data_IF_639045987720
#
_entry.id   IF_639045987720
#
_cell.length_a   1.000
_cell.length_b   1.000
_cell.length_c   1.000
_cell.angle_alpha   90.00
_cell.angle_beta   90.00
_cell.angle_gamma   90.00
#
_symmetry.space_group_name_H-M   'P 1'
#
loop_
_entity.id
_entity.type
_entity.pdbx_description
1 polymer ?
#
# COMPACT_ATOMS: atom_id res chain seq x y z
N UNK A 1 -4.85 -6.53 37.55
CA UNK A 1 -3.04 -6.76 38.27
C UNK A 1 -2.26 -6.80 37.54
N UNK A 2 -2.02 -7.99 37.18
CA UNK A 2 -0.85 -9.06 36.48
C UNK A 2 -0.69 -8.05 35.07
N UNK A 3 -1.58 -7.70 34.20
CA UNK A 3 -1.22 -7.26 32.87
C UNK A 3 -1.18 -5.10 33.07
N UNK A 4 -1.16 -5.03 33.98
CA UNK A 4 -0.79 -3.72 34.76
C UNK A 4 0.83 -3.83 35.38
N UNK A 5 0.93 -4.53 35.87
CA UNK A 5 2.29 -5.41 36.34
C UNK A 5 3.23 -5.03 35.24
N UNK A 6 3.15 -6.26 33.73
CA UNK A 6 3.62 -6.78 32.66
C UNK A 6 3.73 -5.39 31.92
N UNK A 7 3.07 -4.72 32.14
CA UNK A 7 2.80 -3.35 31.58
C UNK A 7 3.97 -2.59 31.63
N UNK A 8 4.04 -2.22 33.31
CA UNK A 8 5.14 -1.76 34.26
C UNK A 8 6.68 -2.30 34.27
N UNK A 9 6.46 -3.31 33.96
CA UNK A 9 7.87 -4.47 34.21
C UNK A 9 8.85 -4.24 32.90
N UNK A 10 8.27 -3.74 31.18
CA UNK A 10 8.99 -4.12 30.20
C UNK A 10 9.78 -3.34 29.74
N UNK A 11 9.55 -1.59 30.25
CA UNK A 11 10.98 -1.14 29.87
C UNK A 11 10.66 0.32 30.80
N UNK A 12 11.96 0.67 31.56
CA UNK A 12 12.39 1.92 32.28
C UNK A 12 11.42 2.83 31.47
N UNK A 13 11.70 4.39 31.98
CA UNK A 13 11.22 5.53 30.93
C UNK A 13 12.17 5.59 30.04
N UNK A 14 13.57 5.35 30.47
CA UNK A 14 14.48 5.53 30.00
C UNK A 14 14.76 4.52 28.81
N UNK A 15 14.73 2.92 29.50
CA UNK A 15 15.00 2.11 28.32
C UNK A 15 13.88 2.22 27.21
N UNK A 16 12.61 2.92 27.49
CA UNK A 16 11.41 3.45 26.42
C UNK A 16 12.39 3.96 25.59
N UNK A 17 12.64 5.19 25.43
CA UNK A 17 13.38 6.20 25.22
C UNK A 17 14.62 5.87 24.07
N UNK A 18 15.28 5.05 24.68
CA UNK A 18 16.50 4.33 23.43
C UNK A 18 15.43 3.43 22.84
N UNK A 19 14.82 2.38 23.13
CA UNK A 19 13.90 2.13 22.17
C UNK A 19 13.42 3.04 20.85
N UNK A 20 13.00 3.99 21.48
CA UNK A 20 12.41 4.94 20.23
C UNK A 20 13.39 5.58 19.42
N UNK A 21 14.67 6.13 20.04
CA UNK A 21 15.90 6.69 19.14
C UNK A 21 16.18 5.86 18.61
N UNK A 22 16.38 4.72 19.02
CA UNK A 22 17.18 3.43 18.10
C UNK A 22 16.29 3.10 16.76
N UNK A 23 14.85 2.97 17.43
CA UNK A 23 13.82 2.90 15.72
C UNK A 23 13.88 4.07 15.14
N UNK A 24 13.79 5.18 15.22
CA UNK A 24 13.82 6.80 14.59
C UNK A 24 15.19 6.51 13.60
N UNK A 25 16.37 6.05 13.96
CA UNK A 25 17.66 6.31 13.61
C UNK A 25 18.23 4.77 12.25
N UNK A 26 17.15 3.64 13.14
CA UNK A 26 17.00 2.86 11.93
C UNK A 26 15.78 3.24 10.43
N UNK A 27 14.72 4.11 10.94
CA UNK A 27 14.03 4.25 10.02
C UNK A 27 14.55 4.99 9.60
N UNK A 28 15.81 6.48 9.92
CA UNK A 28 16.46 7.32 9.12
C UNK A 28 17.22 6.37 7.87
N UNK A 29 18.05 5.18 8.58
CA UNK A 29 19.00 5.14 7.79
C UNK A 29 18.55 3.67 6.44
N UNK A 30 17.40 3.38 6.82
CA UNK A 30 16.41 2.63 5.43
C UNK A 30 16.21 4.07 4.62
N UNK A 31 15.54 5.29 4.63
CA UNK A 31 15.08 6.50 4.02
C UNK A 31 16.42 6.68 3.65
N UNK A 32 17.04 6.88 3.80
CA UNK A 32 18.18 7.46 3.22
C UNK A 32 18.82 6.24 1.81
N UNK A 33 18.33 4.76 2.09
CA UNK A 33 19.35 4.04 1.42
C UNK A 33 20.84 3.32 2.04
N UNK A 34 20.92 3.72 3.43
CA UNK A 34 22.38 3.70 4.49
C UNK A 34 22.26 2.25 5.12
N UNK A 35 20.96 1.33 5.13
CA UNK A 35 20.44 0.35 6.11
C UNK A 35 21.07 -0.76 5.07
N UNK A 36 21.78 -1.40 5.46
CA UNK A 36 22.70 -2.57 5.50
C UNK A 36 22.13 -3.77 4.94
N UNK A 37 21.14 -3.97 4.54
CA UNK A 37 19.92 -5.30 4.43
C UNK A 37 21.09 -7.12 4.31
N UNK A 38 21.13 -7.11 5.48
CA UNK A 38 22.33 -8.97 4.72
C UNK A 38 21.03 -9.72 4.30
N UNK A 39 21.64 -10.89 3.51
CA UNK A 39 21.10 -11.83 2.97
C UNK A 39 20.66 -12.90 4.55
N UNK A 40 20.76 -13.12 5.26
CA UNK A 40 20.53 -14.11 6.30
C UNK A 40 19.44 -13.67 7.57
N UNK A 41 18.55 -14.31 7.01
CA UNK A 41 16.86 -13.62 7.92
C UNK A 41 16.64 -12.66 7.62
N UNK A 42 15.80 -12.56 7.12
CA UNK A 42 15.01 -10.73 6.45
C UNK A 42 14.43 -10.12 8.30
N UNK A 43 13.65 -10.92 9.49
CA UNK A 43 13.88 -10.09 11.04
C UNK A 43 14.65 -9.97 11.35
N UNK A 44 15.60 -10.51 11.32
CA UNK A 44 17.33 -10.21 12.18
C UNK A 44 17.92 -8.88 12.29
N UNK A 45 17.38 -8.50 10.79
CA UNK A 45 17.85 -7.40 10.44
C UNK A 45 18.21 -5.98 11.23
N UNK A 46 16.67 -5.84 11.29
CA UNK A 46 16.14 -4.78 12.75
C UNK A 46 16.43 -5.35 13.79
N UNK A 47 16.32 -6.17 14.31
CA UNK A 47 17.14 -6.85 15.97
C UNK A 47 18.09 -6.83 16.62
N UNK A 48 19.07 -7.43 15.39
CA UNK A 48 20.71 -7.34 15.43
C UNK A 48 21.00 -5.91 15.47
N UNK A 49 20.44 -4.71 14.63
CA UNK A 49 20.37 -3.65 14.30
C UNK A 49 20.25 -2.83 15.94
N UNK A 50 19.27 -2.94 16.38
CA UNK A 50 18.95 -2.48 17.86
C UNK A 50 19.71 -2.68 18.73
N UNK A 51 20.13 -4.06 18.78
CA UNK A 51 20.75 -5.48 19.97
C UNK A 51 22.11 -4.18 19.71
N UNK A 52 22.65 -3.80 18.27
CA UNK A 52 23.98 -2.88 18.44
C UNK A 52 23.65 -2.01 18.62
N UNK A 53 22.87 -1.33 18.53
CA UNK A 53 22.44 0.17 18.79
C UNK A 53 22.35 0.65 19.98
N UNK A 54 21.64 -0.37 21.41
CA UNK A 54 20.84 0.09 22.75
C UNK A 54 20.87 -0.49 22.98
N UNK A 55 21.78 -1.94 22.98
CA UNK A 55 22.01 -2.97 23.77
C UNK A 55 21.16 -3.76 24.79
N UNK A 56 20.52 -3.81 25.93
CA UNK A 56 20.04 -4.66 27.12
C UNK A 56 18.12 -4.48 26.59
N UNK A 57 18.17 -3.04 26.12
CA UNK A 57 17.20 -2.13 26.22
C UNK A 57 15.92 -2.75 25.35
N UNK A 58 16.85 -3.17 23.83
CA UNK A 58 16.66 -3.63 22.64
C UNK A 58 15.72 -5.45 22.94
N UNK A 59 16.61 -6.19 24.15
CA UNK A 59 15.65 -7.67 24.37
C UNK A 59 14.22 -7.93 24.36
N UNK A 60 14.12 -6.45 25.39
CA UNK A 60 12.57 -5.72 26.11
C UNK A 60 11.69 -5.86 24.95
N UNK A 61 11.93 -5.84 23.93
CA UNK A 61 10.98 -5.30 22.51
C UNK A 61 10.41 -6.52 22.28
N UNK A 62 11.05 -8.11 22.42
CA UNK A 62 10.42 -9.39 22.46
C UNK A 62 9.65 -9.89 23.49
N UNK A 63 9.50 -9.35 24.72
CA UNK A 63 8.94 -9.65 25.51
C UNK A 63 7.49 -9.42 25.71
N UNK A 64 7.57 -11.40 25.78
CA UNK A 64 5.48 -11.31 25.61
C UNK A 64 5.17 -11.37 24.04
N UNK A 65 5.94 -11.38 23.09
CA UNK A 65 5.02 -11.60 21.57
C UNK A 65 5.90 -12.25 20.89
N UNK A 66 5.12 -13.27 20.34
CA UNK A 66 5.74 -14.41 19.49
C UNK A 66 5.83 -13.58 18.67
N UNK A 67 6.82 -14.74 17.21
CA UNK A 67 7.12 -14.19 16.08
C UNK A 67 6.14 -14.13 15.02
N UNK A 68 5.03 -15.35 15.44
CA UNK A 68 3.60 -15.02 14.52
C UNK A 68 2.80 -14.23 14.28
N UNK A 69 2.58 -13.39 15.96
CA UNK A 69 2.19 -12.88 15.85
C UNK A 69 2.43 -11.15 15.58
N UNK A 70 3.81 -11.57 15.43
CA UNK A 70 4.42 -9.90 14.95
C UNK A 70 4.45 -9.94 13.69
N UNK A 71 4.81 -11.19 13.06
CA UNK A 71 4.45 -11.14 11.61
C UNK A 71 2.78 -10.88 10.58
N UNK A 72 1.75 -11.62 11.65
CA UNK A 72 0.33 -11.42 11.51
C UNK A 72 0.30 -10.08 11.08
N UNK A 73 0.41 -9.08 12.67
CA UNK A 73 0.02 -7.76 13.03
C UNK A 73 0.86 -6.64 11.97
N UNK A 74 2.45 -7.08 11.70
CA UNK A 74 3.20 -6.10 10.25
C UNK A 74 2.04 -6.53 8.71
N UNK A 75 2.05 -7.96 8.90
CA UNK A 75 1.19 -8.08 7.07
C UNK A 75 -0.31 -7.29 7.41
N UNK A 76 -1.11 -7.15 8.48
CA UNK A 76 -2.44 -6.91 8.31
C UNK A 76 -2.10 -4.97 8.41
N UNK A 77 -1.51 -4.60 8.54
CA UNK A 77 -1.08 -3.44 8.51
C UNK A 77 -0.42 -2.72 6.75
N UNK A 78 0.60 -3.48 6.71
CA UNK A 78 0.47 -3.45 5.08
C UNK A 78 -0.56 -4.01 3.94
N UNK A 79 -1.22 -4.99 4.16
CA UNK A 79 -2.01 -5.24 3.83
C UNK A 79 -3.25 -3.62 3.77
N UNK A 80 -3.60 -2.97 4.66
CA UNK A 80 -4.37 -2.00 5.08
C UNK A 80 -3.82 -0.80 4.34
N UNK A 81 -2.19 -0.75 4.28
CA UNK A 81 -1.89 0.84 3.51
C UNK A 81 -2.03 0.67 2.40
N UNK A 82 -1.74 -1.45 1.66
CA UNK A 82 -2.03 -1.37 0.26
C UNK A 82 -3.44 -1.30 -0.31
N UNK A 83 -4.55 -1.63 0.84
CA UNK A 83 -6.40 -1.56 0.49
C UNK A 83 -6.09 -0.18 0.18
N UNK A 84 -5.64 0.63 1.05
CA UNK A 84 -6.00 2.06 0.91
C UNK A 84 -5.87 3.09 -0.06
N UNK A 85 -4.17 2.85 -0.82
CA UNK A 85 -3.61 3.10 -1.76
C UNK A 85 -4.20 2.42 -3.16
N UNK A 86 -5.05 0.94 -2.86
CA UNK A 86 -5.92 0.65 -4.08
C UNK A 86 -7.52 1.37 -3.96
N UNK A 87 -8.28 2.13 -2.79
CA UNK A 87 -9.06 2.79 -2.70
C UNK A 87 -8.82 4.03 -3.56
N UNK A 88 -7.80 4.95 -3.23
CA UNK A 88 -7.71 6.20 -4.01
C UNK A 88 -7.32 5.64 -5.42
N UNK A 89 -7.00 4.76 -6.02
CA UNK A 89 -6.37 4.54 -7.39
C UNK A 89 -8.06 4.04 -8.28
N UNK A 90 -8.81 3.30 -7.65
CA UNK A 90 -9.89 3.25 -8.15
C UNK A 90 -10.85 4.50 -8.11
N UNK A 91 -10.77 5.24 -7.18
CA UNK A 91 -11.66 6.53 -7.16
C UNK A 91 -11.27 7.51 -8.25
N UNK A 92 -9.63 7.86 -8.30
CA UNK A 92 -9.07 8.38 -9.57
C UNK A 92 -9.79 7.80 -10.72
N UNK A 93 -10.07 6.46 -11.20
CA UNK A 93 -10.08 5.76 -12.38
C UNK A 93 -11.47 6.22 -12.58
N UNK A 94 -12.70 6.35 -11.66
CA UNK A 94 -13.99 6.67 -11.68
C UNK A 94 -14.10 7.91 -11.75
N UNK A 95 -13.56 9.31 -11.49
CA UNK A 95 -13.36 10.16 -11.35
C UNK A 95 -13.28 10.93 -13.13
N UNK A 96 -11.87 10.04 -13.82
CA UNK A 96 -11.69 10.09 -15.01
C UNK A 96 -12.44 9.33 -16.06
N UNK A 97 -12.85 8.03 -15.82
CA UNK A 97 -14.07 7.87 -17.04
C UNK A 97 -15.71 8.62 -16.22
N UNK A 98 -16.10 9.03 -15.47
CA UNK A 98 -16.90 10.44 -15.54
C UNK A 98 -16.47 11.49 -16.17
N UNK A 99 -15.24 11.92 -16.09
CA UNK A 99 -15.13 12.95 -16.80
C UNK A 99 -15.16 13.12 -18.32
N UNK A 100 -14.38 11.78 -18.69
CA UNK A 100 -14.72 11.17 -20.52
C UNK A 100 -16.29 11.13 -20.90
N UNK A 101 -17.13 10.92 -20.06
CA UNK A 101 -18.39 10.95 -19.91
C UNK A 101 -18.93 12.11 -20.15
N UNK A 102 -18.41 13.71 -19.75
CA UNK A 102 -18.76 14.35 -19.68
C UNK A 102 -18.30 15.41 -21.20
N UNK A 103 -17.03 14.71 -21.44
CA UNK A 103 -16.34 15.74 -22.80
C UNK A 103 -17.44 15.16 -24.17
N UNK A 104 -17.90 15.97 -24.72
CA UNK A 104 -18.26 15.74 -26.29
C UNK A 104 -17.96 15.32 -27.16
N UNK A 105 -18.13 13.78 -27.02
CA UNK A 105 -17.72 12.36 -27.84
C UNK A 105 -18.46 12.48 -29.26
N UNK A 106 -17.57 12.99 -30.41
CA UNK A 106 -18.27 12.90 -31.58
C UNK A 106 -17.94 11.44 -31.70
N UNK A 107 -18.61 10.17 -31.39
CA UNK A 107 -18.52 8.86 -31.86
C UNK A 107 -18.54 8.88 -33.79
N UNK A 108 -17.63 8.91 -34.30
CA UNK A 108 -16.99 8.21 -35.74
C UNK A 108 -17.28 6.53 -35.48
N UNK A 109 -18.89 6.23 -36.10
CA UNK A 109 -18.80 4.80 -35.86
C UNK A 109 -18.28 4.65 -37.61
N UNK A 110 -17.25 3.93 -37.71
CA UNK A 110 -16.89 3.57 -39.10
C UNK A 110 -17.56 1.58 -39.45
N UNK A 111 -17.93 1.18 -40.01
CA UNK A 111 -18.52 1.15 -41.41
C UNK A 111 -19.98 0.95 -41.33
N UNK A 112 -20.59 1.63 -42.21
CA UNK A 112 -21.82 1.24 -42.98
C UNK A 112 -23.31 1.74 -41.80
N UNK A 113 -23.02 2.48 -40.46
CA UNK A 113 -24.37 3.43 -40.26
C UNK A 113 -24.30 4.81 -40.06
N UNK A 114 -24.94 5.31 -40.25
CA UNK A 114 -25.70 6.53 -39.96
C UNK A 114 -25.14 7.64 -38.21
N UNK A 115 -24.10 8.18 -38.51
CA UNK A 115 -23.41 8.61 -37.01
C UNK A 115 -24.61 9.36 -36.24
N UNK A 116 -24.75 8.02 -35.23
CA UNK A 116 -25.81 8.37 -34.23
C UNK A 116 -25.36 9.15 -32.88
N UNK A 117 -25.75 9.99 -32.63
CA UNK A 117 -25.14 11.08 -31.49
C UNK A 117 -25.58 10.27 -30.50
N UNK A 118 -24.27 9.36 -29.50
CA UNK A 118 -24.90 8.83 -28.45
C UNK A 118 -25.01 10.05 -27.47
N UNK A 119 -25.76 9.91 -26.43
CA UNK A 119 -25.44 10.91 -25.84
C UNK A 119 -25.00 9.89 -24.39
N UNK A 120 -23.59 10.78 -24.11
CA UNK A 120 -23.12 9.67 -22.82
C UNK A 120 -23.76 9.89 -21.51
N UNK A 121 -24.73 10.49 -20.98
CA UNK A 121 -25.83 10.82 -20.16
C UNK A 121 -26.67 9.16 -20.19
N UNK A 122 -26.97 8.95 -21.27
CA UNK A 122 -27.77 8.01 -21.08
C UNK A 122 -27.35 6.36 -20.74
N UNK A 123 -26.08 6.14 -20.73
CA UNK A 123 -25.39 4.88 -20.93
C UNK A 123 -25.21 4.61 -19.56
N UNK A 124 -25.91 3.25 -19.14
CA UNK A 124 -25.94 2.63 -17.74
C UNK A 124 -24.58 1.91 -17.89
N UNK A 125 -23.67 2.07 -16.15
CA UNK A 125 -22.54 1.51 -15.81
C UNK A 125 -22.52 -0.09 -16.67
N UNK A 126 -23.27 -0.59 -16.96
CA UNK A 126 -23.39 -2.17 -17.35
C UNK A 126 -23.18 -2.44 -18.54
N UNK A 127 -22.76 -0.99 -19.46
CA UNK A 127 -23.05 -0.98 -21.32
C UNK A 127 -21.53 -0.48 -20.75
N UNK A 128 -20.29 -0.55 -19.59
CA UNK A 128 -18.96 -0.24 -20.23
C UNK A 128 -18.39 -1.78 -20.79
N UNK A 129 -18.99 -2.75 -20.31
CA UNK A 129 -18.05 -3.61 -20.70
C UNK A 129 -17.61 -4.02 -22.51
N UNK A 130 -18.54 -3.57 -23.11
CA UNK A 130 -18.69 -3.39 -24.24
C UNK A 130 -17.35 -2.58 -25.26
N UNK A 131 -18.24 -1.18 -24.45
CA UNK A 131 -17.07 -0.19 -24.96
C UNK A 131 -15.61 -0.15 -24.58
N UNK A 132 -15.17 -0.67 -23.84
CA UNK A 132 -13.42 -0.98 -23.55
C UNK A 132 -13.06 -2.03 -24.57
N UNK A 133 -14.06 -3.15 -24.88
CA UNK A 133 -13.77 -4.09 -25.29
C UNK A 133 -12.91 -3.82 -27.17
N UNK A 134 -14.19 -2.66 -27.11
CA UNK A 134 -13.31 -2.09 -28.43
C UNK A 134 -12.26 -1.02 -28.64
N UNK A 135 -12.14 -0.52 -27.49
CA UNK A 135 -10.60 0.96 -27.44
C UNK A 135 -9.61 -0.18 -27.22
N UNK A 136 -9.92 -1.35 -26.72
CA UNK A 136 -8.46 -2.08 -26.91
C UNK A 136 -8.32 -2.93 -28.35
N UNK A 137 -9.55 -3.47 -28.74
CA UNK A 137 -9.26 -3.65 -30.47
C UNK A 137 -9.04 -2.75 -31.26
N UNK A 138 -9.29 -1.61 -31.21
CA UNK A 138 -8.92 -0.34 -32.33
C UNK A 138 -7.23 -0.44 -32.20
N UNK A 139 -6.49 -0.26 -30.90
CA UNK A 139 -5.36 0.11 -30.31
C UNK A 139 -5.05 -0.94 -30.83
N UNK A 140 -4.96 -1.74 -30.77
CA UNK A 140 -4.18 -3.36 -31.29
C UNK A 140 -4.36 -3.44 -33.09
N UNK A 141 -5.04 -2.67 -33.47
CA UNK A 141 -5.21 -2.75 -35.05
C UNK A 141 -4.31 -1.85 -35.41
N UNK A 142 -4.45 -0.71 -34.44
CA UNK A 142 -3.15 0.42 -35.31
C UNK A 142 -1.46 0.64 -35.19
N UNK A 143 -1.46 -0.55 -34.48
CA UNK A 143 -0.14 -0.83 -34.17
C UNK A 143 0.68 -2.08 -34.96
N UNK A 144 -0.13 -2.87 -35.90
CA UNK A 144 0.65 -3.52 -36.62
C UNK A 144 0.12 -3.08 -38.35
#
# INVERSE_FOLDING_TARGET
>A
MEEERMRRLLTSASDKNSILEGLEEIERRIENGEFNWRADKKDMHIKKDMHMNIGEPAKKLHTARSRNNQFLSDFRLWCRDAIDGILVSMKQLQDDVSLLRSLPAKFICHADAEPVLINPSSLSPLDLPFIIQLRIFIRFLCLL
#
